data_IF_523752183445
#
_entry.id   IF_523752183445
#
_cell.length_a   1.000
_cell.length_b   1.000
_cell.length_c   1.000
_cell.angle_alpha   90.00
_cell.angle_beta   90.00
_cell.angle_gamma   90.00
#
_symmetry.space_group_name_H-M   'P 1'
#
loop_
_entity.id
_entity.type
_entity.pdbx_description
1 polymer ?
#
# COMPACT_ATOMS: atom_id res chain seq x y z
N UNK A 1 13.78 -14.70 -20.62
CA UNK A 1 13.94 -14.65 -19.39
C UNK A 1 12.57 -15.11 -18.53
N UNK A 2 12.30 -15.81 -17.89
CA UNK A 2 11.05 -16.36 -17.21
C UNK A 2 10.66 -15.21 -16.29
N UNK A 3 9.18 -15.54 -15.60
CA UNK A 3 8.93 -14.52 -14.72
C UNK A 3 9.67 -14.92 -13.51
N UNK A 4 9.89 -16.04 -13.14
CA UNK A 4 10.57 -16.46 -11.71
C UNK A 4 11.96 -15.43 -11.73
N UNK A 5 13.15 -15.88 -12.92
CA UNK A 5 14.01 -15.00 -13.39
C UNK A 5 13.98 -13.26 -13.09
N UNK A 6 13.03 -12.55 -13.63
CA UNK A 6 12.63 -11.39 -13.86
C UNK A 6 12.10 -10.73 -12.29
N UNK A 7 11.45 -11.48 -11.44
CA UNK A 7 11.30 -11.22 -9.65
C UNK A 7 12.74 -11.33 -9.54
N UNK A 8 13.22 -11.83 -9.51
CA UNK A 8 14.67 -11.90 -8.81
C UNK A 8 14.92 -10.88 -8.95
N UNK A 9 15.22 -10.48 -10.56
CA UNK A 9 16.55 -9.14 -10.91
C UNK A 9 16.03 -7.73 -10.34
N UNK A 10 14.38 -8.15 -10.44
CA UNK A 10 13.85 -6.94 -9.24
C UNK A 10 14.03 -6.81 -7.86
N UNK A 11 14.72 -7.96 -7.43
CA UNK A 11 14.85 -8.17 -6.06
C UNK A 11 13.52 -8.10 -5.34
N UNK A 12 12.21 -8.59 -5.94
CA UNK A 12 11.44 -9.22 -5.37
C UNK A 12 10.85 -10.05 -4.61
N UNK A 13 12.36 -11.32 -5.02
CA UNK A 13 12.39 -13.17 -3.98
C UNK A 13 12.62 -12.11 -2.70
N UNK A 14 12.02 -12.85 -1.72
CA UNK A 14 12.70 -12.97 -0.28
C UNK A 14 12.85 -14.67 0.01
N UNK A 15 11.81 -15.03 0.54
CA UNK A 15 11.82 -16.93 0.66
C UNK A 15 11.41 -17.55 -0.07
N UNK A 16 11.34 -19.35 -0.70
CA UNK A 16 10.78 -20.08 -1.06
C UNK A 16 10.64 -20.73 -0.23
N UNK A 17 9.18 -22.04 -0.40
CA UNK A 17 9.64 -23.20 0.16
C UNK A 17 10.07 -24.36 -0.57
N UNK A 18 10.14 -24.29 -2.13
CA UNK A 18 11.13 -25.05 -2.75
C UNK A 18 10.90 -24.33 -4.50
N UNK A 19 12.50 -24.17 -4.16
CA UNK A 19 12.84 -23.11 -4.83
C UNK A 19 12.87 -23.58 -7.13
N UNK A 20 12.88 -24.68 -7.24
CA UNK A 20 13.09 -25.41 -8.29
C UNK A 20 11.75 -25.42 -9.12
N UNK A 21 10.25 -26.49 -7.89
CA UNK A 21 9.30 -26.43 -8.69
C UNK A 21 8.53 -25.32 -8.61
N UNK A 22 9.03 -24.31 -7.27
CA UNK A 22 7.75 -23.10 -7.91
C UNK A 22 8.56 -22.27 -9.45
N UNK A 23 10.02 -22.12 -9.33
CA UNK A 23 10.45 -21.72 -10.95
C UNK A 23 9.96 -21.94 -12.17
N UNK A 24 9.87 -23.32 -12.37
CA UNK A 24 9.52 -24.38 -13.37
C UNK A 24 7.73 -23.96 -13.38
N UNK A 25 7.08 -24.14 -11.96
CA UNK A 25 5.68 -23.87 -12.45
C UNK A 25 5.25 -22.80 -12.50
N UNK A 26 5.50 -21.88 -12.20
CA UNK A 26 5.73 -19.78 -12.30
C UNK A 26 6.01 -19.94 -14.04
N UNK A 27 7.16 -20.27 -14.69
CA UNK A 27 7.82 -19.73 -15.34
C UNK A 27 6.57 -20.41 -16.44
N UNK A 28 6.35 -21.76 -16.06
CA UNK A 28 5.33 -22.16 -17.36
C UNK A 28 3.70 -21.79 -17.07
N UNK A 29 3.76 -20.71 -16.13
CA UNK A 29 1.78 -20.24 -15.98
C UNK A 29 1.34 -21.30 -15.97
N UNK A 30 1.60 -22.33 -14.61
CA UNK A 30 0.81 -23.15 -14.21
C UNK A 30 0.18 -22.72 -12.63
N UNK A 31 1.12 -22.16 -12.43
CA UNK A 31 0.36 -21.58 -10.85
C UNK A 31 -0.83 -21.03 -10.66
N UNK A 32 -1.58 -22.05 -9.98
CA UNK A 32 -2.84 -21.09 -9.22
C UNK A 32 -2.87 -20.44 -7.84
N UNK A 33 -2.46 -19.21 -7.48
CA UNK A 33 -1.84 -18.72 -6.45
C UNK A 33 -2.74 -17.55 -5.92
N UNK A 34 -2.42 -17.37 -4.55
CA UNK A 34 -3.64 -16.12 -3.56
C UNK A 34 -2.70 -15.90 -3.09
N UNK A 35 -3.32 -14.39 -3.04
CA UNK A 35 -2.66 -13.24 -2.54
C UNK A 35 -3.58 -13.13 -1.15
N UNK A 36 -3.85 -12.76 0.10
CA UNK A 36 -4.85 -12.31 0.94
C UNK A 36 -4.34 -11.24 1.61
N UNK A 37 -6.00 -9.74 1.82
CA UNK A 37 -6.15 -8.84 1.48
C UNK A 37 -7.11 -8.40 2.74
N UNK A 38 -6.41 -7.96 3.84
CA UNK A 38 -7.66 -7.99 5.14
C UNK A 38 -8.40 -6.05 4.69
N UNK A 39 -9.95 -6.20 4.83
CA UNK A 39 -10.62 -5.61 4.70
C UNK A 39 -10.24 -4.36 5.83
N UNK A 40 -8.95 -4.22 6.40
CA UNK A 40 -9.37 -3.07 7.36
C UNK A 40 -9.26 -1.83 7.29
N UNK A 41 -9.70 -1.25 6.15
CA UNK A 41 -9.79 -0.04 5.43
C UNK A 41 -10.84 0.18 4.17
N UNK A 42 -11.39 1.32 4.11
CA UNK A 42 -12.40 1.56 2.26
C UNK A 42 -11.40 2.00 1.56
N UNK A 43 -9.97 1.45 1.61
CA UNK A 43 -9.05 1.55 0.57
C UNK A 43 -7.68 0.67 0.35
N UNK A 44 -7.24 0.11 -0.19
CA UNK A 44 -6.07 -0.48 -0.46
C UNK A 44 -4.76 0.73 -0.53
N UNK A 45 -3.83 0.84 -0.28
CA UNK A 45 -2.71 1.71 0.26
C UNK A 45 -1.61 0.99 -0.67
N UNK A 46 -0.87 2.14 -0.72
CA UNK A 46 0.86 1.99 -1.23
C UNK A 46 1.51 0.85 -1.27
N UNK A 47 1.47 0.26 0.45
CA UNK A 47 1.72 -0.63 1.01
C UNK A 47 1.26 -2.42 0.47
N UNK A 48 -0.41 -2.05 0.03
CA UNK A 48 -0.53 -3.41 -0.95
C UNK A 48 -0.51 -2.99 -2.19
N UNK A 49 0.05 -1.84 -2.86
CA UNK A 49 0.46 -1.54 -4.30
C UNK A 49 1.34 -3.07 -4.66
N UNK A 50 2.26 -3.06 -4.12
CA UNK A 50 3.28 -4.30 -4.37
C UNK A 50 3.05 -5.53 -4.26
N UNK A 51 1.73 -6.41 -3.96
CA UNK A 51 0.95 -7.24 -4.30
C UNK A 51 0.26 -7.65 -5.40
N UNK A 52 -0.43 -6.03 -5.62
CA UNK A 52 -0.97 -5.86 -6.45
C UNK A 52 -0.35 -5.94 -8.35
N UNK A 53 0.71 -5.33 -8.08
CA UNK A 53 2.17 -5.38 -9.22
C UNK A 53 2.50 -6.74 -9.11
N UNK A 54 2.73 -7.72 -7.88
CA UNK A 54 3.10 -8.83 -8.59
C UNK A 54 1.98 -9.93 -8.72
N UNK A 55 0.72 -10.12 -8.47
CA UNK A 55 -0.33 -10.36 -8.97
C UNK A 55 -0.22 -10.32 -10.76
N UNK A 56 -0.49 -8.88 -10.55
CA UNK A 56 -0.46 -8.74 -12.29
C UNK A 56 0.89 -9.01 -13.18
N UNK A 57 1.92 -9.17 -12.96
CA UNK A 57 2.87 -9.75 -13.40
C UNK A 57 2.80 -11.53 -13.32
N UNK A 58 2.41 -11.93 -12.44
CA UNK A 58 2.13 -13.28 -12.57
C UNK A 58 1.39 -13.89 -13.77
N UNK A 59 0.21 -13.14 -13.60
CA UNK A 59 -1.16 -13.49 -14.14
C UNK A 59 -0.83 -12.68 -16.02
N UNK A 60 0.39 -11.64 -16.22
CA UNK A 60 0.52 -11.40 -17.11
C UNK A 60 1.51 -12.70 -18.07
N UNK A 61 2.25 -13.19 -17.03
CA UNK A 61 2.75 -14.47 -17.28
C UNK A 61 2.13 -15.77 -17.83
N UNK A 62 0.50 -15.64 -17.52
CA UNK A 62 0.08 -17.19 -17.34
C UNK A 62 -0.66 -17.49 -16.87
N UNK A 63 -0.01 -17.26 -15.25
CA UNK A 63 -0.61 -18.01 -14.02
C UNK A 63 -2.09 -17.31 -13.67
N UNK A 64 -2.54 -18.09 -12.97
CA UNK A 64 -3.91 -17.75 -12.48
C UNK A 64 -3.81 -17.35 -11.09
N UNK A 65 -4.28 -15.33 -10.54
CA UNK A 65 -4.50 -15.21 -9.35
C UNK A 65 -5.89 -15.94 -8.80
N UNK A 66 -5.84 -15.78 -7.53
CA UNK A 66 -6.89 -16.03 -6.62
C UNK A 66 -6.80 -14.75 -5.55
N UNK A 67 -7.25 -13.75 -5.80
CA UNK A 67 -7.33 -12.69 -4.94
C UNK A 67 -8.48 -13.03 -3.47
N UNK A 68 -7.83 -13.28 -2.25
CA UNK A 68 -8.66 -13.56 -1.31
C UNK A 68 -8.67 -12.39 -0.26
N UNK A 69 -10.12 -11.73 -0.77
CA UNK A 69 -10.65 -10.84 0.55
C UNK A 69 -11.12 -11.63 1.48
N UNK A 70 -10.06 -10.97 3.17
CA UNK A 70 -10.05 -11.39 4.13
C UNK A 70 -11.04 -10.82 4.91
N UNK A 71 -12.74 -11.26 5.05
CA UNK A 71 -13.59 -10.92 5.24
C UNK A 71 -14.01 -10.85 6.68
N UNK A 72 -13.50 -12.80 6.58
CA UNK A 72 -13.41 -13.33 8.28
C UNK A 72 -12.01 -13.11 8.87
N UNK A 73 -11.02 -13.26 8.10
CA UNK A 73 -9.76 -13.16 9.25
C UNK A 73 -9.74 -11.27 9.48
N UNK A 74 -10.28 -10.64 8.68
CA UNK A 74 -10.24 -9.19 9.33
C UNK A 74 -11.23 -8.92 10.75
N UNK A 75 -11.86 -9.76 11.26
CA UNK A 75 -12.58 -9.75 12.35
C UNK A 75 -11.75 -10.13 13.46
N UNK A 76 -10.81 -10.92 13.19
CA UNK A 76 -9.44 -11.47 14.04
C UNK A 76 -8.50 -10.31 13.91
N UNK A 77 -7.79 -9.93 13.34
CA UNK A 77 -6.90 -8.93 13.29
C UNK A 77 -5.38 -9.68 12.90
N UNK A 78 -4.76 -9.76 12.05
CA UNK A 78 -3.34 -10.11 11.74
C UNK A 78 -2.25 -9.77 12.64
N UNK A 79 -1.48 -10.24 13.99
CA UNK A 79 -0.65 -9.54 14.22
C UNK A 79 0.89 -9.78 13.98
N UNK A 80 0.93 -9.84 12.99
CA UNK A 80 2.14 -9.97 12.25
C UNK A 80 2.90 -9.00 11.77
N UNK A 81 4.11 -8.85 12.35
CA UNK A 81 4.87 -7.09 11.95
C UNK A 81 4.09 -5.80 13.02
N UNK A 82 3.31 -6.20 13.97
CA UNK A 82 2.85 -5.09 14.64
C UNK A 82 2.97 -5.40 15.97
N UNK A 83 2.78 -4.11 16.47
CA UNK A 83 3.16 -4.31 18.16
C UNK A 83 1.39 -3.93 18.75
N UNK A 84 0.77 -3.75 18.52
CA UNK A 84 -0.30 -3.26 18.99
C UNK A 84 -1.38 -4.52 18.40
N UNK A 85 -2.82 -4.63 18.83
CA UNK A 85 -4.12 -5.29 18.74
C UNK A 85 -4.50 -4.29 17.63
N UNK A 86 -5.04 -5.14 16.52
CA UNK A 86 -5.79 -4.48 15.26
C UNK A 86 -7.33 -3.59 16.20
N UNK A 87 -7.67 -2.64 15.74
CA UNK A 87 -9.17 -2.46 16.23
C UNK A 87 -10.42 -3.36 15.63
N UNK A 88 -11.13 -3.55 16.44
CA UNK A 88 -12.09 -4.44 15.66
C UNK A 88 -12.92 -3.47 15.04
N UNK A 89 -13.40 -4.10 13.96
CA UNK A 89 -14.36 -3.71 13.29
C UNK A 89 -15.60 -4.27 13.32
N UNK A 90 -16.78 -3.60 12.66
CA UNK A 90 -18.14 -4.21 12.63
C UNK A 90 -18.41 -4.71 11.25
N UNK A 91 -18.97 -5.88 10.80
CA UNK A 91 -19.76 -6.48 9.98
C UNK A 91 -19.88 -5.34 8.53
N UNK A 92 -20.49 -4.84 8.93
CA UNK A 92 -20.93 -3.56 7.85
C UNK A 92 -19.62 -3.03 7.55
N UNK A 93 -18.77 -2.29 8.43
CA UNK A 93 -17.63 -2.27 8.07
C UNK A 93 -16.78 -2.91 6.68
N UNK A 94 -16.86 -4.19 7.40
CA UNK A 94 -15.61 -4.85 6.89
C UNK A 94 -16.44 -5.33 5.57
N UNK A 95 -17.48 -5.43 5.85
CA UNK A 95 -18.69 -5.63 3.93
C UNK A 95 -18.29 -4.64 3.06
N UNK A 96 -18.23 -3.21 3.27
CA UNK A 96 -17.97 -1.94 2.98
C UNK A 96 -16.73 -2.06 2.05
N UNK A 97 -15.74 -2.05 3.48
CA UNK A 97 -13.73 -2.29 2.76
C UNK A 97 -14.14 -3.33 1.86
N UNK A 98 -14.72 -4.45 1.88
CA UNK A 98 -14.55 -5.52 0.77
C UNK A 98 -15.04 -5.26 -0.73
N UNK A 99 -15.64 -4.47 -0.79
CA UNK A 99 -16.77 -3.95 -1.76
C UNK A 99 -15.56 -2.57 -2.44
N UNK A 100 -14.97 -1.81 -1.96
CA UNK A 100 -14.04 -0.73 -2.51
C UNK A 100 -13.05 -1.45 -2.44
N UNK A 101 -12.74 -2.83 -2.00
CA UNK A 101 -11.16 -3.12 -2.40
C UNK A 101 -11.56 -3.72 -3.72
N UNK A 102 -12.55 -4.73 -4.04
CA UNK A 102 -12.84 -5.28 -5.22
C UNK A 102 -12.80 -4.07 -6.48
N UNK A 103 -13.67 -3.22 -6.03
CA UNK A 103 -13.54 -1.92 -7.12
C UNK A 103 -11.91 -1.67 -7.81
N UNK A 104 -10.80 -1.82 -6.38
CA UNK A 104 -9.67 -0.94 -7.05
C UNK A 104 -8.74 -2.02 -7.86
N UNK A 105 -9.08 -3.73 -7.00
CA UNK A 105 -8.47 -4.29 -8.06
C UNK A 105 -8.60 -4.48 -9.24
N UNK A 106 -9.89 -4.50 -9.55
CA UNK A 106 -10.49 -4.75 -10.90
C UNK A 106 -9.93 -3.88 -11.99
N UNK A 107 -9.14 -2.56 -11.33
CA UNK A 107 -8.48 -2.10 -12.25
C UNK A 107 -6.57 -2.67 -13.20
N UNK A 108 -6.51 -3.46 -11.77
CA UNK A 108 -5.27 -3.92 -12.02
C UNK A 108 -4.88 -5.69 -12.17
N UNK A 109 -5.78 -6.22 -11.93
CA UNK A 109 -6.41 -7.81 -11.92
C UNK A 109 -7.56 -7.88 -13.36
N UNK A 110 -7.43 -8.35 -14.19
CA UNK A 110 -8.30 -9.31 -14.78
C UNK A 110 -9.08 -10.48 -14.46
N UNK A 111 -10.27 -10.18 -13.91
CA UNK A 111 -11.70 -10.95 -13.66
C UNK A 111 -12.18 -11.54 -14.53
N UNK A 112 -12.15 -11.58 -15.89
CA UNK A 112 -12.39 -12.09 -16.62
C UNK A 112 -12.57 -13.47 -16.68
N UNK A 113 -13.68 -14.19 -17.41
CA UNK A 113 -13.41 -15.75 -17.76
C UNK A 113 -12.22 -16.21 -17.66
N UNK A 114 -12.36 -17.60 -17.03
CA UNK A 114 -10.57 -17.92 -16.75
C UNK A 114 -9.69 -17.92 -16.54
N UNK A 115 -9.42 -16.36 -16.30
CA UNK A 115 -8.76 -15.65 -16.05
C UNK A 115 -7.76 -15.38 -14.57
N UNK A 116 -8.52 -14.51 -13.52
CA UNK A 116 -8.59 -14.05 -12.06
C UNK A 116 -9.70 -14.44 -11.39
N UNK A 117 -9.93 -15.15 -10.46
CA UNK A 117 -10.91 -15.14 -9.39
C UNK A 117 -10.59 -14.37 -7.60
N UNK A 118 -12.14 -14.03 -7.72
CA UNK A 118 -11.81 -13.09 -6.48
C UNK A 118 -13.16 -14.25 -5.31
N UNK A 119 -12.53 -14.16 -4.37
CA UNK A 119 -13.20 -15.35 -3.37
C UNK A 119 -13.06 -14.33 -1.81
N UNK A 120 -13.86 -14.96 -0.51
CA UNK A 120 -13.89 -14.10 0.66
C UNK A 120 -13.77 -14.94 1.56
N UNK A 121 -12.98 -15.34 2.22
CA UNK A 121 -12.78 -15.99 3.13
C UNK A 121 -14.12 -15.61 4.73
N UNK A 122 -14.76 -14.98 4.31
CA UNK A 122 -16.17 -14.92 5.13
C UNK A 122 -17.28 -16.01 5.25
N UNK A 123 -17.09 -16.38 3.66
CA UNK A 123 -17.78 -17.22 2.94
C UNK A 123 -17.85 -18.86 3.93
N UNK A 124 -16.79 -19.66 4.39
CA UNK A 124 -16.23 -20.60 4.64
C UNK A 124 -15.88 -20.37 6.52
N UNK A 125 -15.52 -19.75 6.69
CA UNK A 125 -14.39 -18.75 8.22
C UNK A 125 -16.04 -19.30 8.94
N UNK A 126 -17.01 -18.25 8.87
CA UNK A 126 -17.65 -17.72 9.37
C UNK A 126 -18.75 -19.09 9.87
N UNK A 127 -18.94 -20.30 8.97
CA UNK A 127 -19.78 -21.42 8.93
C UNK A 127 -19.12 -22.67 9.43
N UNK A 128 -17.73 -23.00 10.49
CA UNK A 128 -17.03 -23.16 10.71
C UNK A 128 -17.44 -24.13 12.29
N UNK A 129 -17.67 -24.87 12.58
CA UNK A 129 -18.03 -25.31 13.41
C UNK A 129 -16.76 -25.38 14.57
N UNK A 130 -16.71 -24.82 15.75
CA UNK A 130 -15.34 -24.91 16.31
C UNK A 130 -14.86 -26.00 16.64
N UNK A 131 -15.67 -27.39 17.31
CA UNK A 131 -15.00 -28.47 18.05
C UNK A 131 -14.73 -29.14 16.63
N UNK A 132 -15.31 -29.35 15.46
CA UNK A 132 -14.84 -29.98 13.97
C UNK A 132 -13.75 -29.34 13.99
N UNK A 133 -13.41 -27.87 13.72
CA UNK A 133 -12.17 -27.11 13.43
C UNK A 133 -10.40 -27.51 14.44
N UNK A 134 -11.28 -27.21 15.76
CA UNK A 134 -9.89 -28.00 16.99
C UNK A 134 -9.85 -29.58 16.49
N UNK A 135 -10.61 -30.52 16.08
CA UNK A 135 -10.44 -31.64 16.02
C UNK A 135 -9.46 -32.28 14.72
N UNK A 136 -10.29 -31.26 13.74
CA UNK A 136 -9.80 -31.90 12.09
C UNK A 136 -8.35 -31.06 11.69
N UNK A 137 -8.15 -29.40 12.46
CA UNK A 137 -7.18 -28.67 12.12
C UNK A 137 -6.35 -28.58 13.12
N UNK A 138 -6.71 -27.92 14.88
CA UNK A 138 -6.37 -27.98 15.42
C UNK A 138 -5.09 -28.73 15.70
N UNK A 139 -5.53 -30.40 15.35
CA UNK A 139 -5.04 -31.29 15.84
C UNK A 139 -3.57 -31.74 15.22
N UNK A 140 -3.41 -30.75 13.98
CA UNK A 140 -2.19 -30.45 12.92
C UNK A 140 -1.45 -29.13 13.80
N UNK A 141 -1.31 -28.67 14.65
CA UNK A 141 -0.80 -27.42 14.98
C UNK A 141 -0.06 -27.67 16.36
N UNK A 142 1.28 -27.50 16.73
CA UNK A 142 1.89 -27.48 17.83
C UNK A 142 2.00 -26.02 18.06
N UNK A 143 1.60 -25.88 19.96
CA UNK A 143 1.17 -24.27 20.30
C UNK A 143 2.66 -24.17 20.30
N UNK A 144 3.71 -24.97 20.79
CA UNK A 144 4.85 -24.73 20.75
C UNK A 144 5.88 -24.20 19.63
N UNK A 145 5.75 -24.65 18.73
CA UNK A 145 5.90 -24.39 17.18
C UNK A 145 4.97 -23.01 16.93
N UNK A 146 3.90 -22.64 17.57
CA UNK A 146 3.33 -21.69 16.59
C UNK A 146 4.02 -20.25 17.79
N UNK A 147 4.32 -20.73 19.27
CA UNK A 147 4.65 -19.32 19.80
C UNK A 147 6.18 -19.12 19.88
N UNK A 148 7.01 -20.20 19.03
CA UNK A 148 8.07 -19.45 18.55
C UNK A 148 8.32 -19.16 17.12
N UNK A 149 7.13 -18.98 16.06
CA UNK A 149 6.88 -18.21 15.06
C UNK A 149 7.02 -16.64 15.34
N UNK A 150 7.38 -15.92 14.00
CA UNK A 150 8.19 -15.11 14.44
C UNK A 150 7.09 -14.22 14.04
N UNK A 151 5.97 -14.08 13.32
CA UNK A 151 4.68 -13.27 13.10
C UNK A 151 3.87 -13.39 15.22
N UNK A 152 4.45 -13.87 15.84
CA UNK A 152 4.16 -13.41 17.25
C UNK A 152 5.01 -13.11 17.70
N UNK A 153 6.19 -12.74 17.70
CA UNK A 153 7.81 -12.61 18.43
C UNK A 153 6.98 -11.24 19.01
N UNK A 154 6.82 -10.10 18.00
CA UNK A 154 7.02 -8.63 18.81
C UNK A 154 5.31 -8.52 19.52
N UNK A 155 4.41 -9.33 19.12
CA UNK A 155 3.15 -9.12 20.38
C UNK A 155 3.34 -9.80 21.72
N UNK A 156 3.85 -11.19 21.75
CA UNK A 156 4.46 -11.90 22.89
C UNK A 156 4.81 -10.52 24.11
N UNK A 157 6.11 -9.72 23.68
CA UNK A 157 5.97 -8.87 24.48
C UNK A 157 5.30 -8.00 25.14
N UNK A 158 4.41 -7.65 24.16
CA UNK A 158 2.92 -6.87 24.91
C UNK A 158 2.03 -7.59 25.01
N UNK A 159 1.40 -8.96 25.32
CA UNK A 159 0.74 -9.71 25.30
C UNK A 159 -0.01 -10.00 23.79
N UNK A 160 0.09 -11.06 23.48
CA UNK A 160 -0.56 -12.10 22.57
C UNK A 160 -1.70 -12.26 22.90
N UNK A 161 -3.15 -11.66 22.40
CA UNK A 161 -4.56 -12.60 23.00
C UNK A 161 -4.89 -14.09 21.78
N UNK A 162 -5.34 -14.43 22.90
CA UNK A 162 -6.17 -15.87 22.16
C UNK A 162 -6.53 -15.53 20.67
N UNK A 163 -7.24 -14.58 20.88
CA UNK A 163 -7.68 -14.06 19.63
C UNK A 163 -6.54 -14.13 18.48
N UNK A 164 -5.97 -13.13 18.35
CA UNK A 164 -4.50 -13.04 17.22
C UNK A 164 -3.91 -14.28 17.04
N UNK A 165 -3.76 -15.31 18.10
CA UNK A 165 -2.85 -16.25 18.07
C UNK A 165 -3.81 -17.84 17.12
N UNK A 166 -4.99 -17.42 17.07
CA UNK A 166 -5.47 -18.20 15.76
C UNK A 166 -5.93 -17.87 14.73
N UNK A 167 -4.89 -16.44 14.15
CA UNK A 167 -4.86 -16.14 13.07
C UNK A 167 -3.89 -16.80 12.03
N UNK A 168 -3.25 -17.69 12.82
CA UNK A 168 -2.57 -17.90 11.72
C UNK A 168 -3.13 -19.62 11.17
N UNK A 169 -3.77 -20.28 12.19
CA UNK A 169 -4.69 -21.39 12.09
C UNK A 169 -5.31 -20.91 10.76
N UNK A 170 -6.54 -19.64 11.20
CA UNK A 170 -7.37 -19.40 10.42
C UNK A 170 -6.46 -19.32 8.41
N UNK A 171 -5.52 -18.59 8.60
CA UNK A 171 -4.84 -18.52 7.06
C UNK A 171 -4.19 -19.95 6.44
N UNK A 172 -3.77 -20.59 7.70
CA UNK A 172 -3.24 -22.25 7.03
C UNK A 172 -4.79 -22.59 6.57
N UNK A 173 -6.39 -22.72 7.09
CA UNK A 173 -6.89 -23.28 6.75
C UNK A 173 -7.80 -22.26 5.45
N UNK A 174 -7.86 -20.95 5.17
CA UNK A 174 -8.02 -20.73 3.80
C UNK A 174 -7.16 -21.34 2.65
N UNK A 175 -5.10 -21.81 3.03
CA UNK A 175 -5.00 -21.79 1.83
C UNK A 175 -5.58 -23.56 2.06
N UNK A 176 -5.40 -24.29 2.70
CA UNK A 176 -6.05 -25.78 2.53
C UNK A 176 -7.50 -25.91 1.92
N UNK A 177 -8.52 -24.43 2.35
CA UNK A 177 -9.78 -24.36 1.39
C UNK A 177 -9.62 -24.02 -0.14
N UNK A 178 -8.94 -23.19 -0.27
CA UNK A 178 -8.71 -22.51 -1.59
C UNK A 178 -7.70 -24.21 -2.50
N UNK A 179 -6.88 -24.37 -1.82
CA UNK A 179 -6.35 -25.85 -2.21
C UNK A 179 -7.55 -27.00 -2.71
N UNK A 180 -8.26 -27.07 -2.05
CA UNK A 180 -9.29 -28.21 -2.52
C UNK A 180 -10.22 -27.95 -3.05
N UNK A 181 -10.76 -26.44 -3.11
CA UNK A 181 -12.45 -26.28 -3.82
C UNK A 181 -11.79 -25.59 -5.28
N UNK A 182 -10.41 -24.88 -5.38
CA UNK A 182 -10.23 -23.99 -6.75
C UNK A 182 -8.76 -24.30 -7.03
N UNK A 183 -8.29 -25.48 -6.53
CA UNK A 183 -6.66 -25.76 -7.23
C UNK A 183 -6.03 -25.31 -6.92
N UNK A 184 -5.92 -24.56 -5.80
CA UNK A 184 -5.08 -22.99 -5.42
C UNK A 184 -3.85 -23.95 -4.71
N UNK A 185 -2.73 -23.93 -5.50
CA UNK A 185 -0.94 -24.46 -5.27
C UNK A 185 -0.15 -23.73 -4.74
N UNK A 186 -0.30 -22.52 -5.04
CA UNK A 186 0.72 -21.64 -4.33
C UNK A 186 -0.03 -20.49 -3.35
N UNK A 187 0.90 -20.02 -2.68
CA UNK A 187 0.59 -18.88 -2.07
C UNK A 187 1.56 -17.73 -1.85
N UNK A 188 1.32 -16.76 -2.27
CA UNK A 188 2.18 -15.40 -2.04
C UNK A 188 1.55 -14.42 -0.94
N UNK A 189 2.78 -13.52 -0.24
CA UNK A 189 2.75 -12.86 0.48
C UNK A 189 4.02 -11.80 0.93
N UNK A 190 3.79 -10.59 1.65
CA UNK A 190 4.88 -10.12 2.20
C UNK A 190 5.66 -10.70 3.29
N UNK A 191 6.99 -11.00 2.96
CA UNK A 191 7.71 -11.90 4.10
C UNK A 191 7.44 -11.68 5.43
N UNK A 192 6.48 -10.44 5.99
CA UNK A 192 6.34 -10.98 7.57
C UNK A 192 5.33 -12.00 7.54
N UNK A 193 4.83 -12.43 6.35
CA UNK A 193 3.36 -13.66 6.33
C UNK A 193 4.17 -14.96 6.52
N UNK A 194 5.80 -15.43 6.16
CA UNK A 194 6.29 -16.50 6.03
C UNK A 194 5.78 -17.43 7.09
N UNK A 195 5.70 -17.58 8.27
CA UNK A 195 5.30 -18.01 9.34
C UNK A 195 3.58 -19.01 8.97
N UNK A 196 3.37 -17.74 8.91
CA UNK A 196 1.59 -17.89 8.39
C UNK A 196 1.42 -19.22 7.45
N UNK A 197 2.21 -18.62 6.25
CA UNK A 197 2.18 -19.26 4.94
C UNK A 197 2.55 -20.61 4.90
N UNK A 198 3.44 -21.35 5.98
CA UNK A 198 3.98 -22.56 6.59
C UNK A 198 3.29 -23.39 7.21
N UNK A 199 2.06 -22.55 7.93
CA UNK A 199 1.43 -23.18 8.47
C UNK A 199 0.28 -24.01 7.36
N UNK A 200 0.14 -23.03 6.31
CA UNK A 200 -1.17 -23.71 5.10
C UNK A 200 -0.35 -24.71 4.16
N UNK A 201 1.08 -24.57 4.21
CA UNK A 201 1.90 -25.30 2.97
C UNK A 201 1.93 -26.89 4.34
N UNK A 202 1.93 -26.61 5.46
CA UNK A 202 2.07 -28.21 6.35
C UNK A 202 1.04 -28.68 6.53
N UNK A 203 -0.34 -27.79 6.28
CA UNK A 203 -1.85 -28.23 6.67
C UNK A 203 -2.06 -29.07 5.67
N UNK A 204 -1.85 -28.36 4.72
CA UNK A 204 -2.07 -29.30 3.52
C UNK A 204 -1.37 -30.96 3.18
N UNK A 205 0.16 -30.55 3.36
CA UNK A 205 1.14 -31.83 3.29
C UNK A 205 0.19 -32.64 4.61
N UNK A 206 -0.23 -32.61 5.84
CA UNK A 206 -0.61 -33.29 6.80
C UNK A 206 -1.92 -33.81 6.31
N UNK A 207 -2.87 -33.36 6.14
CA UNK A 207 -4.38 -33.67 5.33
C UNK A 207 -4.34 -34.40 4.29
N UNK A 208 -3.64 -34.10 3.27
CA UNK A 208 -4.09 -34.70 1.82
C UNK A 208 -2.46 -35.34 1.45
N UNK A 209 -1.57 -35.18 2.10
CA UNK A 209 -0.20 -35.91 1.64
C UNK A 209 0.32 -34.86 0.36
N UNK A 210 -0.31 -34.10 -0.11
CA UNK A 210 0.21 -33.30 -1.08
C UNK A 210 0.90 -32.26 -1.16
N UNK A 211 1.83 -31.17 -1.82
CA UNK A 211 2.67 -30.80 -1.72
C UNK A 211 2.21 -29.19 -2.37
N UNK A 212 2.22 -28.35 -1.51
CA UNK A 212 1.56 -26.86 -1.79
C UNK A 212 2.80 -25.77 -1.87
N UNK A 213 2.76 -24.46 -1.82
CA UNK A 213 3.87 -24.01 -2.20
C UNK A 213 3.75 -22.50 -1.31
N UNK A 214 4.97 -21.74 -0.98
CA UNK A 214 4.96 -20.66 -0.87
C UNK A 214 5.81 -19.41 -1.05
N UNK A 215 5.90 -18.57 -1.27
CA UNK A 215 6.97 -17.01 -2.16
C UNK A 215 6.34 -16.16 -1.02
N UNK A 216 7.68 -15.52 -0.48
CA UNK A 216 7.30 -14.18 0.12
C UNK A 216 8.22 -13.32 -0.93
N UNK A 217 7.55 -11.73 -0.82
CA UNK A 217 8.16 -11.03 -1.52
C UNK A 217 8.69 -10.03 -0.70
N UNK A 218 9.87 -9.15 -0.92
CA UNK A 218 10.89 -8.64 -0.25
C UNK A 218 9.78 -7.11 0.43
N UNK A 219 9.49 -6.99 1.63
CA UNK A 219 8.59 -5.53 1.87
C UNK A 219 9.30 -4.37 1.64
N UNK A 220 8.24 -3.68 0.98
CA UNK A 220 8.77 -2.05 0.53
C UNK A 220 8.84 -1.27 1.36
N UNK A 221 10.09 -1.02 2.06
CA UNK A 221 11.28 -0.58 2.89
C UNK A 221 11.62 0.93 2.33
N UNK A 222 12.06 1.89 2.64
CA UNK A 222 12.87 3.15 2.72
C UNK A 222 14.38 2.42 3.04
N UNK A 223 15.56 3.38 2.63
CA UNK A 223 17.33 2.99 2.46
C UNK A 223 17.27 3.12 4.25
N UNK A 224 16.18 3.72 4.82
CA UNK A 224 16.54 3.45 6.30
C UNK A 224 15.73 2.15 7.41
N UNK A 225 15.17 1.59 6.15
CA UNK A 225 14.20 0.16 6.48
C UNK A 225 13.32 0.29 6.93
N UNK A 226 12.18 1.59 7.10
CA UNK A 226 10.75 1.92 7.72
C UNK A 226 10.40 1.52 6.30
N UNK A 227 9.05 1.03 6.35
CA UNK A 227 7.62 0.55 5.66
C UNK A 227 7.54 1.73 4.71
N UNK A 228 7.35 1.78 3.61
CA UNK A 228 6.93 2.87 2.77
C UNK A 228 5.38 2.75 2.36
N UNK A 229 4.86 3.79 1.89
CA UNK A 229 3.40 4.06 1.86
C UNK A 229 2.62 4.98 2.39
N UNK A 230 3.72 5.17 3.52
CA UNK A 230 2.75 6.39 5.03
C UNK A 230 3.91 7.75 4.47
N UNK A 231 2.92 9.23 4.44
CA UNK A 231 3.30 9.99 5.15
C UNK A 231 3.43 10.05 6.74
N UNK A 232 3.58 11.47 6.77
CA UNK A 232 4.06 11.60 8.87
C UNK A 232 2.14 11.70 9.32
N UNK A 233 2.12 10.51 9.49
CA UNK A 233 0.74 10.11 10.28
C UNK A 233 -0.38 9.54 8.74
N UNK A 234 -0.42 9.75 7.95
CA UNK A 234 -1.58 9.38 7.24
C UNK A 234 -0.95 8.21 6.14
N UNK A 235 -1.95 7.28 5.80
CA UNK A 235 -1.49 6.58 4.77
C UNK A 235 -1.12 6.93 3.30
N UNK A 236 -0.54 6.43 2.01
CA UNK A 236 -0.78 7.01 0.80
C UNK A 236 -2.20 5.52 0.04
N UNK A 237 -2.77 6.67 0.22
CA UNK A 237 -4.14 5.65 -0.46
C UNK A 237 -4.19 5.43 -2.28
N UNK A 238 -4.67 4.46 -2.48
CA UNK A 238 -4.95 3.79 -4.31
C UNK A 238 -6.28 4.73 -4.46
N UNK A 239 -7.16 5.28 -3.13
CA UNK A 239 -8.47 6.24 -3.76
C UNK A 239 -7.89 7.12 -4.06
N UNK A 240 -8.46 8.07 -5.02
CA UNK A 240 -8.22 9.48 -5.11
C UNK A 240 -9.18 10.51 -4.70
N UNK A 241 -9.71 10.09 -3.73
CA UNK A 241 -10.57 11.24 -2.68
C UNK A 241 -9.81 10.76 -1.18
N UNK A 242 -9.20 10.02 -1.38
CA UNK A 242 -8.29 9.94 0.15
C UNK A 242 -6.50 10.61 -0.12
N UNK A 243 -6.55 10.32 -1.55
CA UNK A 243 -5.09 11.08 -1.88
C UNK A 243 -5.21 10.88 -3.30
N UNK A 244 -5.20 12.57 -3.48
CA UNK A 244 -5.53 12.76 -5.15
C UNK A 244 -4.12 12.50 -5.81
N UNK A 245 -4.69 12.25 -6.90
CA UNK A 245 -3.28 11.92 -8.33
C UNK A 245 -2.39 13.00 -8.17
N UNK A 246 -2.44 13.88 -7.92
CA UNK A 246 -1.47 14.83 -7.55
C UNK A 246 -0.53 14.37 -6.42
N UNK A 247 -0.69 14.57 -5.36
CA UNK A 247 -0.25 14.21 -3.92
C UNK A 247 0.38 12.54 -4.13
N UNK A 248 -0.25 11.35 -4.26
CA UNK A 248 -0.30 10.57 -4.70
C UNK A 248 1.48 10.60 -6.08
N UNK A 249 1.01 11.26 -7.04
CA UNK A 249 2.37 11.57 -7.65
C UNK A 249 3.51 12.62 -7.10
N UNK A 250 3.34 13.42 -5.99
CA UNK A 250 4.24 14.09 -5.20
C UNK A 250 4.78 13.23 -4.43
N UNK A 251 4.45 11.97 -3.67
CA UNK A 251 4.75 11.20 -2.84
C UNK A 251 5.91 10.49 -3.39
N UNK A 252 5.66 9.72 -4.85
CA UNK A 252 6.59 8.93 -5.66
C UNK A 252 7.82 10.07 -5.88
N UNK A 253 7.71 11.34 -6.53
CA UNK A 253 8.17 12.06 -6.94
C UNK A 253 9.49 12.33 -5.77
N UNK A 254 9.03 12.48 -4.58
CA UNK A 254 9.65 12.86 -3.13
C UNK A 254 10.60 11.42 -2.56
N UNK A 255 10.62 10.66 -2.75
CA UNK A 255 11.22 9.20 -2.58
C UNK A 255 12.60 9.78 -2.57
N UNK A 256 13.39 9.13 -1.59
CA UNK A 256 14.97 9.51 -1.32
C UNK A 256 15.93 8.86 -2.42
N UNK A 257 16.89 9.92 -3.01
CA UNK A 257 17.93 9.20 -4.20
C UNK A 257 17.76 7.93 -4.35
N UNK A 258 18.00 7.39 -3.32
CA UNK A 258 18.85 5.78 -3.02
C UNK A 258 17.45 4.58 -3.02
N UNK A 259 16.32 5.43 -3.06
CA UNK A 259 15.27 4.29 -3.09
C UNK A 259 14.89 4.34 -4.24
N UNK A 260 14.72 5.17 -5.33
CA UNK A 260 14.69 5.54 -6.98
C UNK A 260 14.59 4.10 -7.41
N UNK A 261 15.40 3.91 -7.82
CA UNK A 261 16.11 2.47 -8.50
C UNK A 261 15.19 1.30 -8.09
N UNK A 262 15.10 0.97 -6.71
CA UNK A 262 14.60 -0.31 -5.78
C UNK A 262 13.17 -0.17 -6.15
N UNK A 263 12.59 0.99 -6.04
CA UNK A 263 11.16 1.56 -6.62
C UNK A 263 10.94 1.00 -8.14
N UNK A 264 11.63 1.71 -9.00
CA UNK A 264 11.46 1.49 -10.22
C UNK A 264 11.25 -0.21 -10.19
N UNK A 265 12.26 -0.82 -9.71
CA UNK A 265 12.41 -2.14 -10.20
C UNK A 265 10.91 -3.09 -9.71
N UNK A 266 10.63 -2.49 -8.31
CA UNK A 266 9.66 -3.01 -7.66
C UNK A 266 8.24 -3.16 -8.08
N UNK A 267 7.97 -2.18 -8.18
CA UNK A 267 6.86 -1.32 -9.10
C UNK A 267 6.31 -1.08 -10.16
N UNK A 268 7.07 -0.83 -10.95
CA UNK A 268 7.03 -0.50 -12.47
C UNK A 268 6.74 -1.86 -13.27
N UNK A 269 5.87 -1.71 -14.06
CA UNK A 269 6.20 -2.14 -15.22
C UNK A 269 7.58 -2.09 -16.52
N UNK A 270 7.93 -1.19 -16.44
CA UNK A 270 9.24 -1.03 -17.31
C UNK A 270 10.08 -1.89 -17.08
N UNK A 271 10.85 -2.40 -18.78
CA UNK A 271 12.06 -3.32 -18.87
C UNK A 271 13.12 -2.57 -18.26
N UNK A 272 13.91 -4.48 -17.48
CA UNK A 272 15.06 -4.13 -16.48
C UNK A 272 16.04 -3.17 -17.21
N UNK A 273 15.96 -3.14 -18.53
CA UNK A 273 17.35 -2.30 -19.42
C UNK A 273 17.13 -0.87 -19.71
N UNK A 274 16.09 -0.73 -19.58
CA UNK A 274 15.35 1.20 -18.97
C UNK A 274 15.68 1.76 -17.82
N UNK A 275 15.44 0.43 -17.20
CA UNK A 275 15.61 0.80 -15.63
C UNK A 275 16.92 1.14 -15.46
N UNK A 276 18.31 0.50 -15.61
CA UNK A 276 19.54 0.05 -16.18
C UNK A 276 19.69 1.68 -16.60
N UNK A 277 19.29 2.05 -17.48
CA UNK A 277 19.63 3.80 -18.01
C UNK A 277 19.10 4.40 -16.68
N UNK A 278 18.19 4.64 -16.21
CA UNK A 278 18.26 5.56 -15.04
C UNK A 278 19.18 5.39 -13.92
N UNK A 279 19.36 4.34 -13.62
CA UNK A 279 20.55 3.73 -12.79
C UNK A 279 21.67 4.31 -12.91
N UNK A 280 22.04 5.17 -13.95
CA UNK A 280 23.43 5.91 -14.25
C UNK A 280 22.80 7.52 -13.71
N UNK A 281 22.21 7.76 -13.81
CA UNK A 281 21.66 8.78 -13.94
C UNK A 281 22.00 9.60 -12.09
N UNK A 282 22.70 11.04 -11.42
CA UNK A 282 23.57 11.15 -10.38
C UNK A 282 23.03 12.87 -10.51
N UNK A 283 23.10 13.31 -9.34
CA UNK A 283 22.87 13.92 -8.94
C UNK A 283 21.73 15.10 -9.17
N UNK A 284 21.77 16.30 -9.63
CA UNK A 284 20.26 16.61 -10.56
C UNK A 284 19.97 15.68 -11.50
N UNK A 285 20.28 15.11 -12.27
CA UNK A 285 19.54 14.79 -12.95
C UNK A 285 19.21 13.19 -12.48
N UNK A 286 19.01 12.83 -11.35
CA UNK A 286 18.24 11.89 -10.75
C UNK A 286 17.02 12.39 -10.88
N UNK A 287 15.94 13.80 -10.56
CA UNK A 287 15.03 13.76 -10.81
C UNK A 287 14.43 13.57 -11.91
N UNK A 288 14.78 13.13 -12.97
CA UNK A 288 14.51 12.48 -14.35
C UNK A 288 13.42 10.93 -14.02
N UNK A 289 14.71 10.46 -12.66
CA UNK A 289 14.44 9.08 -13.02
C UNK A 289 13.08 9.45 -11.92
N UNK A 290 13.38 9.88 -10.62
CA UNK A 290 11.80 9.95 -9.93
C UNK A 290 10.79 11.03 -10.24
N UNK A 291 10.52 11.32 -11.62
CA UNK A 291 9.30 11.84 -12.11
C UNK A 291 8.91 11.17 -13.11
N UNK A 292 9.88 9.92 -13.65
CA UNK A 292 9.13 8.90 -14.53
C UNK A 292 8.98 7.99 -13.76
N UNK A 293 9.56 7.67 -12.53
CA UNK A 293 8.69 6.50 -11.48
C UNK A 293 7.46 7.45 -10.91
N UNK A 294 7.21 8.03 -10.89
CA UNK A 294 6.03 8.88 -10.12
C UNK A 294 5.04 9.23 -11.09
N UNK A 295 5.07 9.02 -12.72
CA UNK A 295 4.48 9.16 -13.68
C UNK A 295 4.30 7.57 -13.80
N UNK A 296 4.81 6.99 -14.04
CA UNK A 296 4.40 5.12 -14.31
C UNK A 296 3.76 4.67 -13.33
N UNK A 297 3.69 5.59 -11.70
CA UNK A 297 3.16 3.95 -10.82
C UNK A 297 1.40 5.51 -11.05
N UNK A 298 1.66 6.26 -11.17
CA UNK A 298 0.18 7.23 -11.46
C UNK A 298 -0.70 7.04 -12.22
N UNK A 299 -0.25 6.28 -13.62
CA UNK A 299 -0.59 6.14 -14.76
C UNK A 299 -1.18 4.78 -14.10
N UNK A 300 -0.45 3.54 -13.94
CA UNK A 300 -0.84 2.49 -12.79
C UNK A 300 -2.32 2.58 -12.32
N UNK A 301 -2.17 3.41 -11.07
CA UNK A 301 -3.31 3.32 -10.01
C UNK A 301 -4.14 4.67 -10.55
N UNK A 302 -4.00 5.72 -11.51
CA UNK A 302 -5.30 6.71 -11.59
C UNK A 302 -5.27 7.01 -13.23
N UNK A 303 -4.59 5.97 -14.11
CA UNK A 303 -4.61 6.27 -15.19
C UNK A 303 -3.98 7.55 -15.85
N UNK A 304 -3.86 7.50 -17.20
CA UNK A 304 -2.90 7.95 -18.21
C UNK A 304 -3.26 9.78 -18.05
N UNK A 305 -4.47 9.91 -18.20
CA UNK A 305 -4.85 11.79 -18.11
C UNK A 305 -4.76 12.11 -17.04
N UNK A 306 -4.78 11.17 -15.64
CA UNK A 306 -4.32 11.88 -14.32
C UNK A 306 -2.74 12.16 -14.07
N UNK A 307 -1.92 10.92 -14.90
CA UNK A 307 -0.51 11.02 -14.58
C UNK A 307 -0.10 12.46 -15.56
N UNK A 308 -0.72 12.52 -16.68
CA UNK A 308 -0.45 13.58 -17.40
C UNK A 308 -0.43 15.12 -16.55
N UNK A 309 -1.59 15.17 -16.05
CA UNK A 309 -2.22 16.43 -15.27
C UNK A 309 -1.28 16.56 -14.22
N UNK A 310 -0.88 15.88 -13.53
CA UNK A 310 0.05 15.69 -12.20
C UNK A 310 1.35 16.22 -13.04
N UNK A 311 2.07 15.39 -13.29
CA UNK A 311 3.30 15.86 -14.14
C UNK A 311 3.02 17.46 -14.58
N UNK A 312 2.07 17.84 -15.48
CA UNK A 312 2.20 19.11 -15.87
C UNK A 312 2.09 19.98 -14.63
N UNK A 313 1.43 19.80 -13.69
CA UNK A 313 1.21 20.41 -12.61
C UNK A 313 2.48 20.53 -11.33
N UNK A 314 3.07 19.51 -11.86
CA UNK A 314 4.16 19.24 -10.81
C UNK A 314 5.69 20.06 -11.30
N UNK A 315 5.33 20.14 -13.08
CA UNK A 315 6.79 20.90 -13.62
C UNK A 315 6.43 21.98 -13.71
N UNK A 316 5.23 22.68 -13.60
CA UNK A 316 4.70 24.11 -13.39
C UNK A 316 5.10 24.86 -12.61
N UNK A 317 4.99 23.68 -11.28
CA UNK A 317 5.44 24.55 -9.59
C UNK A 317 7.30 25.10 -9.76
N UNK A 318 7.96 23.82 -10.63
CA UNK A 318 9.37 24.08 -10.63
C UNK A 318 10.26 25.38 -11.85
N UNK A 319 9.20 25.31 -12.68
CA UNK A 319 9.21 25.98 -14.13
C UNK A 319 9.32 27.21 -13.42
N UNK A 320 8.29 28.12 -13.08
CA UNK A 320 7.75 29.12 -12.88
C UNK A 320 7.61 29.68 -11.18
N UNK A 321 7.71 29.19 -10.11
CA UNK A 321 7.52 29.31 -8.78
C UNK A 321 5.72 29.69 -8.58
N UNK A 322 5.52 28.74 -10.16
CA UNK A 322 3.63 29.64 -10.12
C UNK A 322 2.71 28.38 -9.85
N UNK A 323 1.54 29.17 -9.99
CA UNK A 323 0.52 27.79 -9.26
C UNK A 323 0.00 27.37 -10.46
N UNK A 324 -0.23 25.92 -10.63
CA UNK A 324 -0.77 25.05 -11.53
C UNK A 324 -2.45 25.15 -11.03
N UNK A 325 -3.35 24.96 -12.03
CA UNK A 325 -4.54 24.38 -12.42
C UNK A 325 -4.89 23.62 -11.26
N UNK A 326 -3.57 22.17 -12.10
CA UNK A 326 -4.15 20.90 -11.20
C UNK A 326 -3.23 20.35 -9.65
N UNK A 327 -3.13 22.05 -9.04
CA UNK A 327 -2.80 22.04 -7.57
C UNK A 327 -3.89 21.65 -6.58
N UNK A 328 -3.93 20.90 -5.47
CA UNK A 328 -4.38 20.49 -4.80
C UNK A 328 -4.97 22.32 -4.27
N UNK A 329 -5.96 22.80 -4.39
CA UNK A 329 -6.75 23.88 -3.97
C UNK A 329 -8.07 23.33 -2.87
N UNK A 330 -8.48 24.77 -2.07
CA UNK A 330 -9.90 25.01 -1.35
C UNK A 330 -9.44 25.69 -1.94
N UNK A 331 -11.35 26.59 -1.84
CA UNK A 331 -11.91 27.68 -1.88
C UNK A 331 -12.15 28.34 -0.33
N UNK A 332 -11.75 29.03 -0.12
CA UNK A 332 -12.05 29.75 0.79
C UNK A 332 -13.55 30.29 1.45
N UNK A 333 -13.99 30.15 2.05
CA UNK A 333 -15.78 30.68 1.95
C UNK A 333 -15.58 32.01 3.32
N UNK A 334 -16.91 32.48 3.53
CA UNK A 334 -17.12 33.54 4.59
C UNK A 334 -16.10 32.90 5.99
N UNK A 335 -17.07 31.64 6.10
CA UNK A 335 -17.01 31.16 7.43
C UNK A 335 -15.66 30.86 8.05
N UNK A 336 -14.42 30.73 6.51
CA UNK A 336 -13.22 31.06 7.47
C UNK A 336 -12.55 31.88 7.47
N UNK A 337 -12.73 33.18 7.47
CA UNK A 337 -12.54 34.73 7.80
C UNK A 337 -12.88 35.34 9.07
N UNK A 338 -11.97 35.48 10.05
CA UNK A 338 -12.66 36.02 11.34
C UNK A 338 -11.97 37.78 10.93
N UNK A 339 -13.24 38.83 10.94
CA UNK A 339 -13.19 40.53 11.24
C UNK A 339 -12.26 40.26 9.25
N UNK A 340 -12.91 39.62 8.56
CA UNK A 340 -11.92 39.65 6.88
C UNK A 340 -10.67 39.26 6.64
N UNK A 341 -10.01 38.73 7.53
CA UNK A 341 -8.57 37.44 7.51
C UNK A 341 -9.00 36.35 8.21
N UNK A 342 -7.73 35.33 7.58
CA UNK A 342 -7.55 33.78 8.11
C UNK A 342 -6.44 33.51 8.46
N UNK A 343 -6.21 33.07 9.70
CA UNK A 343 -5.08 33.08 10.29
C UNK A 343 -4.15 31.63 9.40
N UNK A 344 -2.83 32.05 9.34
CA UNK A 344 -1.92 30.99 8.77
C UNK A 344 -1.97 29.67 9.38
N UNK A 345 -2.33 29.43 10.64
CA UNK A 345 -2.61 28.04 11.43
C UNK A 345 -4.04 27.56 10.73
N UNK A 346 -4.78 28.28 10.20
CA UNK A 346 -5.89 27.72 9.64
C UNK A 346 -5.71 27.24 8.38
N UNK A 347 -5.26 28.20 7.59
CA UNK A 347 -4.60 27.43 6.50
C UNK A 347 -4.00 26.31 6.37
N UNK A 348 -2.80 26.20 7.37
CA UNK A 348 -2.48 24.80 7.48
C UNK A 348 -2.98 23.61 7.68
N UNK A 349 -3.94 23.86 8.62
CA UNK A 349 -5.40 22.83 8.90
C UNK A 349 -6.02 22.66 7.94
N UNK A 350 -6.73 23.43 7.57
CA UNK A 350 -7.07 23.44 5.97
C UNK A 350 -6.64 22.85 4.67
N UNK A 351 -5.77 22.68 4.63
CA UNK A 351 -4.87 21.92 3.46
C UNK A 351 -4.43 20.49 3.83
N UNK A 352 -4.63 20.28 5.38
CA UNK A 352 -4.28 19.57 5.89
C UNK A 352 -2.41 18.96 5.94
N UNK A 353 -2.08 20.10 5.39
CA UNK A 353 -0.26 20.33 5.47
C UNK A 353 0.52 20.05 6.94
N UNK A 354 -1.06 20.40 8.17
CA UNK A 354 -0.34 20.52 9.27
C UNK A 354 -1.77 19.72 9.95
N UNK A 355 -1.63 18.43 10.74
CA UNK A 355 -2.67 17.71 11.32
C UNK A 355 -3.97 18.02 12.25
N UNK A 356 -3.17 18.93 13.23
CA UNK A 356 -3.81 19.56 14.14
C UNK A 356 -3.17 21.39 14.04
N UNK A 357 -4.04 22.25 14.99
CA UNK A 357 -3.06 23.12 15.01
C UNK A 357 -1.90 23.87 16.07
N UNK A 358 -1.39 22.83 16.61
CA UNK A 358 -0.70 22.84 17.60
C UNK A 358 1.02 22.14 16.61
N UNK A 359 0.82 21.15 15.56
CA UNK A 359 1.34 20.71 14.85
C UNK A 359 1.64 22.29 13.77
N UNK A 360 0.51 23.02 13.50
CA UNK A 360 0.82 24.10 12.54
C UNK A 360 1.20 24.80 13.20
N UNK A 361 1.47 25.53 14.54
CA UNK A 361 2.12 26.57 15.27
C UNK A 361 3.32 26.30 15.46
N UNK A 362 3.89 24.87 15.42
CA UNK A 362 5.39 23.91 15.62
C UNK A 362 6.06 24.63 14.36
N UNK A 363 5.06 24.10 13.24
CA UNK A 363 5.58 24.54 11.65
C UNK A 363 6.35 25.66 11.51
N UNK A 364 5.15 26.81 11.71
CA UNK A 364 5.43 28.29 11.25
C UNK A 364 6.93 28.29 12.13
N UNK A 365 6.66 27.82 13.48
CA UNK A 365 7.66 28.27 14.84
C UNK A 365 9.81 27.80 13.98
N UNK A 366 9.12 26.47 13.65
CA UNK A 366 10.49 25.84 12.71
C UNK A 366 10.97 26.65 11.59
N UNK A 367 10.05 27.29 11.69
CA UNK A 367 10.15 28.10 9.65
C UNK A 367 10.00 27.77 8.45
N UNK A 368 9.01 26.40 8.62
CA UNK A 368 8.18 25.46 7.56
C UNK A 368 7.80 25.69 6.90
N UNK A 369 7.05 26.58 7.02
CA UNK A 369 5.84 27.29 6.35
C UNK A 369 6.14 28.86 5.13
N UNK A 370 6.04 28.79 3.89
CA UNK A 370 6.17 29.60 2.86
C UNK A 370 4.40 29.91 2.79
N UNK A 371 4.28 31.20 2.50
CA UNK A 371 3.28 31.72 2.04
C UNK A 371 3.49 33.12 0.23
N UNK A 372 3.08 32.29 -0.71
CA UNK A 372 3.66 32.44 -1.79
C UNK A 372 5.45 32.60 -2.18
N UNK A 373 5.84 32.98 -1.99
CA UNK A 373 7.65 33.12 -1.81
C UNK A 373 7.94 33.72 -0.37
N UNK A 374 7.26 34.06 0.33
CA UNK A 374 7.74 34.45 1.39
C UNK A 374 7.78 33.50 2.85
N UNK A 375 8.59 33.54 3.88
CA UNK A 375 8.25 32.73 4.59
C UNK A 375 7.71 33.22 5.96
N UNK A 376 6.59 32.48 6.44
CA UNK A 376 5.91 32.56 7.34
C UNK A 376 6.33 32.24 8.99
N UNK A 377 7.12 33.15 9.49
CA UNK A 377 8.09 33.22 11.11
C UNK A 377 6.77 33.71 12.26
N UNK A 378 5.96 34.60 12.14
CA UNK A 378 4.64 34.96 13.12
C UNK A 378 4.36 33.74 13.26
N UNK A 379 3.62 33.23 13.94
CA UNK A 379 2.35 32.34 14.54
C UNK A 379 0.97 33.01 14.60
N UNK A 380 0.97 34.45 14.73
CA UNK A 380 -0.25 35.00 14.53
C UNK A 380 -0.23 35.70 13.43
N UNK A 381 0.22 35.17 12.06
CA UNK A 381 0.27 35.70 10.50
C UNK A 381 -1.27 35.56 10.19
N UNK A 382 -1.30 36.86 10.06
CA UNK A 382 -3.25 36.13 8.83
C UNK A 382 -3.09 36.92 7.63
N UNK A 383 -3.51 36.55 6.95
CA UNK A 383 -3.67 36.85 5.66
C UNK A 383 -4.90 37.42 5.25
N UNK A 384 -5.27 38.61 4.45
CA UNK A 384 -6.52 39.22 4.11
C UNK A 384 -7.15 38.34 2.25
N UNK A 385 -8.48 38.60 2.36
CA UNK A 385 -9.16 37.97 1.06
C UNK A 385 -8.67 38.53 0.05
N UNK A 386 -8.11 39.67 0.13
CA UNK A 386 -7.45 40.05 -1.46
C UNK A 386 -5.85 39.16 -1.83
N UNK A 387 -5.34 38.39 -0.77
CA UNK A 387 -4.40 37.72 -0.95
C UNK A 387 -5.29 36.40 -1.91
N UNK A 388 -6.18 36.12 -1.78
CA UNK A 388 -6.84 34.72 -2.46
C UNK A 388 -7.34 34.67 -3.65
N UNK A 389 -7.45 36.39 -4.03
CA UNK A 389 -8.11 36.66 -5.12
C UNK A 389 -7.09 36.38 -6.52
N UNK A 390 -7.85 36.39 -7.94
CA UNK A 390 -6.69 35.77 -9.02
C UNK A 390 -6.77 34.29 -8.83
N UNK A 391 -5.08 34.10 -9.20
CA UNK A 391 -4.68 32.52 -8.69
C UNK A 391 -4.76 32.47 -7.35
N UNK A 392 -5.18 32.93 -6.53
CA UNK A 392 -5.02 32.47 -5.40
C UNK A 392 -3.32 32.66 -4.30
N UNK A 393 -3.65 32.38 -3.17
CA UNK A 393 -2.13 31.81 -2.59
C UNK A 393 -1.93 31.01 -2.46
N UNK A 394 -0.94 30.13 -2.82
CA UNK A 394 -0.13 28.90 -2.39
C UNK A 394 0.42 28.76 -1.42
N UNK A 395 0.23 28.15 -0.60
CA UNK A 395 0.47 27.84 0.72
C UNK A 395 1.78 26.48 0.91
N UNK A 396 2.89 26.84 1.07
CA UNK A 396 4.18 25.40 1.41
C UNK A 396 4.70 25.42 2.48
N UNK A 397 4.52 23.78 2.63
CA UNK A 397 4.99 23.02 3.71
C UNK A 397 6.95 22.36 3.26
N UNK A 398 7.58 23.23 4.09
CA UNK A 398 9.23 23.20 3.55
C UNK A 398 9.00 23.28 1.76
N UNK A 399 9.88 22.23 1.08
CA UNK A 399 10.49 22.63 -0.29
C UNK A 399 9.47 21.58 -1.09
N UNK A 400 8.52 20.74 -0.22
CA UNK A 400 8.26 19.47 -1.43
C UNK A 400 6.67 19.38 -1.09
N UNK A 401 5.97 20.04 -0.83
CA UNK A 401 4.41 20.27 -0.46
C UNK A 401 3.71 21.70 -0.48
N UNK A 402 2.86 21.77 -1.65
CA UNK A 402 2.24 22.99 -1.44
C UNK A 402 0.34 22.83 -1.50
N UNK A 403 -0.14 23.78 -1.34
CA UNK A 403 -1.40 23.66 -0.88
C UNK A 403 -2.41 25.39 -2.15
N UNK A 404 -2.91 25.31 -2.53
CA UNK A 404 -3.53 26.73 -2.87
C UNK A 404 -4.68 26.81 -2.38
N UNK A 405 -5.27 28.31 -2.06
CA UNK A 405 -6.41 28.81 -1.44
C UNK A 405 -6.89 29.99 -2.38
N UNK A 406 -8.25 29.66 -2.89
CA UNK A 406 -9.19 30.62 -3.45
C UNK A 406 -10.26 31.28 -3.13
N UNK A 407 -10.34 32.23 -3.62
CA UNK A 407 -11.81 32.94 -3.29
C UNK A 407 -12.87 31.99 -3.78
#
# INVERSE_FOLDING_TARGET
MGIYEELQARGLLAQVTNEEEIREMVNAGKAKFYIGFDCTADSLTAGHFMALTLMKRLQMAGNQPVALIGGGTTMIGDPSGRTDMRKMLTKEDINHNAECFKRQMERFIDFGEGKAIMVNNADWLLNLNYIELLREVGACFSVNNMLRAKCYEQRMEKGLSFLEFNYMIMQSYDFYHLFQHYGCNMQFGGDDQWSNMLGGTELIRRKLGKDAYAMTITLLTDSQGKKMGKTAGNAVWLDPNKTSPYDFFQYWRNVDDADVIKCMNMLTFMPLEEIAEYAKLTGSDLNRAKEKLAYELTELVHGKDEAEKALTAARAVFANGGVSADMPSTALTEENFTDGKVSAIDLLVLSKLAPSRGEARRLIQQGGMLAGDEKVEAIDKTFEKAAFAGDGLVVKKGKKTFHRFTL
#
